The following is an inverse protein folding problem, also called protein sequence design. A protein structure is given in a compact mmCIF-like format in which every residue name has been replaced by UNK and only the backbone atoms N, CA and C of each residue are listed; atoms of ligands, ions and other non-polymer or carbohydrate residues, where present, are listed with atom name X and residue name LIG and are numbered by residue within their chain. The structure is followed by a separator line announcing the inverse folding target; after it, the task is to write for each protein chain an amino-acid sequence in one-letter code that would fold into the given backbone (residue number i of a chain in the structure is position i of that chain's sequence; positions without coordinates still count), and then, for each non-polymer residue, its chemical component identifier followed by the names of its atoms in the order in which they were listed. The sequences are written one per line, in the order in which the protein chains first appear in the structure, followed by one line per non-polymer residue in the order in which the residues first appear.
data_IF_832504273634
#
_entry.id   IF_832504273634
#
_cell.length_a   1.000
_cell.length_b   1.000
_cell.length_c   1.000
_cell.angle_alpha   90.00
_cell.angle_beta   90.00
_cell.angle_gamma   90.00
#
_symmetry.space_group_name_H-M   'P 1'
#
loop_
_entity.id
_entity.type
_entity.pdbx_description
1 polymer ?
#
# COMPACT_ATOMS: atom_id res chain seq x y z
N UNK A 1 -26.18 30.78 85.96
CA UNK A 1 -28.02 29.87 85.17
C UNK A 1 -27.58 30.39 83.88
N UNK A 2 -28.10 29.20 82.92
CA UNK A 2 -27.34 28.09 82.65
C UNK A 2 -26.17 28.15 82.40
N UNK A 3 -25.00 27.28 82.96
CA UNK A 3 -23.75 26.80 82.33
C UNK A 3 -24.24 25.25 81.45
N UNK A 4 -22.70 25.18 80.57
CA UNK A 4 -22.62 24.48 79.43
C UNK A 4 -22.82 23.11 80.04
N UNK A 5 -23.38 22.47 78.76
CA UNK A 5 -23.66 20.81 78.73
C UNK A 5 -22.08 19.80 78.75
N UNK A 6 -22.30 19.37 79.83
CA UNK A 6 -21.40 17.95 80.01
C UNK A 6 -21.02 16.90 78.70
N UNK A 7 -20.04 16.60 78.76
CA UNK A 7 -19.41 15.60 77.61
C UNK A 7 -19.99 13.75 78.07
N UNK A 8 -20.34 13.41 76.93
CA UNK A 8 -20.44 11.75 77.44
C UNK A 8 -19.64 11.31 76.41
N UNK A 9 -18.88 9.51 76.36
CA UNK A 9 -17.75 9.21 75.93
C UNK A 9 -18.43 8.87 74.68
N UNK A 10 -17.66 8.28 74.07
CA UNK A 10 -18.02 8.05 72.39
C UNK A 10 -17.44 6.58 72.71
N UNK A 11 -19.19 6.13 72.00
CA UNK A 11 -18.97 4.43 71.91
C UNK A 11 -18.32 3.49 71.15
N UNK A 12 -17.89 1.98 71.45
CA UNK A 12 -17.00 1.63 70.54
C UNK A 12 -16.95 1.56 68.97
N UNK A 13 -15.99 0.95 68.25
CA UNK A 13 -15.97 0.66 67.11
C UNK A 13 -15.76 -0.89 66.89
N UNK A 14 -16.91 -1.15 66.31
CA UNK A 14 -16.84 -2.65 66.10
C UNK A 14 -16.07 -2.72 64.75
N UNK A 15 -15.59 -4.40 64.33
CA UNK A 15 -14.68 -4.18 63.00
C UNK A 15 -15.59 -4.36 62.60
N UNK A 16 -14.94 -3.85 60.65
CA UNK A 16 -16.20 -4.53 59.77
C UNK A 16 -15.50 -5.89 59.32
N UNK A 17 -16.55 -6.54 58.50
CA UNK A 17 -16.49 -8.01 58.28
C UNK A 17 -16.07 -8.28 56.65
N UNK A 18 -15.42 -9.68 56.98
CA UNK A 18 -14.91 -9.88 55.99
C UNK A 18 -15.57 -9.86 54.58
N UNK A 19 -14.91 -9.20 53.57
CA UNK A 19 -15.79 -9.41 52.23
C UNK A 19 -14.85 -10.90 51.84
N UNK A 20 -16.04 -11.48 51.48
CA UNK A 20 -15.88 -12.46 50.75
C UNK A 20 -15.70 -12.06 49.02
N UNK A 21 -14.17 -12.48 48.18
CA UNK A 21 -13.96 -12.57 47.13
C UNK A 21 -15.09 -12.57 46.20
N UNK A 22 -15.19 -11.72 45.31
CA UNK A 22 -16.25 -12.21 44.38
C UNK A 22 -15.58 -13.12 42.83
N UNK A 23 -16.49 -13.68 42.57
CA UNK A 23 -16.46 -15.06 42.25
C UNK A 23 -16.01 -14.91 40.52
N UNK A 24 -15.08 -15.56 40.05
CA UNK A 24 -14.69 -15.50 38.78
C UNK A 24 -15.40 -15.32 37.62
N UNK A 25 -15.74 -14.19 37.19
CA UNK A 25 -15.82 -13.88 35.68
C UNK A 25 -15.32 -14.68 34.47
N UNK A 26 -15.99 -16.07 34.40
CA UNK A 26 -16.46 -16.60 33.21
C UNK A 26 -16.33 -15.30 31.93
N UNK A 27 -15.72 -15.95 31.18
CA UNK A 27 -15.16 -15.13 29.72
C UNK A 27 -16.43 -14.92 28.80
N UNK A 28 -16.85 -14.12 28.15
CA UNK A 28 -18.18 -14.36 27.22
C UNK A 28 -17.96 -14.78 25.95
N UNK A 29 -18.82 -15.92 26.02
CA UNK A 29 -19.38 -16.60 24.63
C UNK A 29 -19.00 -16.11 23.09
N UNK A 30 -18.23 -16.87 22.53
CA UNK A 30 -18.07 -16.37 20.68
C UNK A 30 -18.93 -15.66 20.27
N UNK A 31 -19.21 -14.72 19.61
CA UNK A 31 -20.35 -14.38 18.60
C UNK A 31 -20.49 -15.20 17.92
N UNK A 32 -20.95 -16.12 17.24
CA UNK A 32 -21.41 -16.93 16.40
C UNK A 32 -21.47 -16.36 15.34
N UNK A 33 -20.57 -16.43 14.16
CA UNK A 33 -21.09 -15.90 12.92
C UNK A 33 -22.24 -15.74 12.11
N UNK A 34 -22.83 -14.63 11.51
CA UNK A 34 -24.10 -14.54 10.89
C UNK A 34 -24.18 -15.06 9.81
N UNK A 35 -25.13 -16.21 9.65
CA UNK A 35 -25.51 -17.25 8.34
C UNK A 35 -25.06 -16.87 6.85
N UNK A 36 -24.65 -17.61 6.28
CA UNK A 36 -24.43 -18.04 4.57
C UNK A 36 -25.75 -17.28 4.38
N UNK A 37 -25.37 -16.14 3.35
CA UNK A 37 -26.66 -16.16 2.26
C UNK A 37 -26.95 -17.02 1.32
N UNK A 38 -27.57 -17.94 1.42
CA UNK A 38 -27.91 -18.70 -0.27
C UNK A 38 -28.18 -17.45 -1.11
N UNK A 39 -27.21 -18.10 -2.29
CA UNK A 39 -27.63 -17.46 -3.38
C UNK A 39 -29.11 -17.96 -4.09
N UNK A 40 -29.52 -17.02 -4.54
CA UNK A 40 -30.86 -17.85 -5.38
C UNK A 40 -31.10 -18.32 -6.52
N UNK A 41 -31.64 -19.45 -6.69
CA UNK A 41 -31.63 -20.87 -7.76
C UNK A 41 -31.51 -20.21 -9.21
N UNK A 42 -30.96 -20.44 -10.20
CA UNK A 42 -30.27 -20.63 -11.43
C UNK A 42 -32.28 -21.08 -12.09
N UNK A 43 -32.49 -19.56 -12.85
CA UNK A 43 -33.68 -19.67 -13.49
C UNK A 43 -33.04 -20.01 -14.94
N UNK A 44 -32.91 -21.53 -15.14
CA UNK A 44 -33.31 -22.29 -16.40
C UNK A 44 -33.64 -21.32 -17.60
N UNK A 45 -33.39 -20.73 -18.52
CA UNK A 45 -33.90 -20.01 -19.26
C UNK A 45 -34.14 -20.97 -20.59
N UNK A 46 -35.22 -21.20 -21.26
CA UNK A 46 -35.72 -21.93 -22.01
C UNK A 46 -35.75 -21.36 -23.53
N UNK A 47 -35.26 -22.12 -24.52
CA UNK A 47 -35.11 -22.53 -26.08
C UNK A 47 -34.64 -21.16 -26.60
N UNK A 48 -33.56 -21.40 -27.35
CA UNK A 48 -32.94 -20.55 -28.59
C UNK A 48 -34.06 -20.53 -29.42
N UNK A 49 -33.84 -19.40 -30.19
CA UNK A 49 -34.02 -19.48 -31.59
C UNK A 49 -33.02 -19.49 -32.59
N UNK A 50 -32.60 -19.85 -33.58
CA UNK A 50 -31.98 -19.94 -34.72
C UNK A 50 -30.72 -18.57 -35.24
N UNK A 51 -29.74 -18.72 -35.50
CA UNK A 51 -29.11 -17.34 -35.70
C UNK A 51 -28.84 -16.55 -37.29
N UNK A 52 -28.77 -15.52 -37.29
CA UNK A 52 -28.73 -15.13 -38.71
C UNK A 52 -27.53 -13.98 -38.28
N UNK A 53 -26.70 -14.53 -39.38
CA UNK A 53 -25.07 -13.53 -39.63
C UNK A 53 -24.34 -12.99 -38.76
N UNK A 54 -23.06 -13.09 -38.21
CA UNK A 54 -22.86 -11.87 -37.80
C UNK A 54 -22.04 -11.14 -38.65
N UNK A 55 -22.36 -9.78 -39.00
CA UNK A 55 -21.60 -8.88 -39.53
C UNK A 55 -19.85 -8.87 -39.50
N UNK A 56 -18.89 -9.19 -40.04
CA UNK A 56 -17.59 -9.39 -39.55
C UNK A 56 -17.22 -7.90 -38.98
N UNK A 57 -16.67 -8.01 -37.87
CA UNK A 57 -16.70 -6.65 -37.04
C UNK A 57 -15.15 -6.29 -37.55
N UNK A 58 -15.14 -5.87 -38.63
CA UNK A 58 -14.00 -4.93 -39.42
C UNK A 58 -14.81 -3.54 -40.49
N UNK A 59 -15.40 -3.32 -39.46
CA UNK A 59 -15.95 -1.41 -40.36
C UNK A 59 -16.66 -1.02 -39.30
N UNK A 60 -16.41 -0.63 -37.86
CA UNK A 60 -17.19 0.48 -36.87
C UNK A 60 -16.55 2.01 -37.28
N UNK A 61 -17.20 2.82 -38.20
CA UNK A 61 -17.18 4.20 -38.25
C UNK A 61 -16.84 4.66 -37.35
N UNK A 62 -15.69 5.13 -36.91
CA UNK A 62 -14.74 6.28 -35.86
C UNK A 62 -15.75 7.40 -35.68
N UNK A 63 -16.37 7.87 -35.85
CA UNK A 63 -17.20 9.02 -35.41
C UNK A 63 -17.95 9.60 -34.52
N UNK A 64 -17.56 8.87 -33.48
CA UNK A 64 -18.38 9.05 -32.04
C UNK A 64 -18.85 10.26 -31.89
N UNK A 65 -18.55 11.13 -32.04
CA UNK A 65 -18.98 12.76 -32.32
C UNK A 65 -18.43 13.55 -33.10
N UNK A 66 -19.36 14.39 -34.06
CA UNK A 66 -19.24 14.72 -35.27
C UNK A 66 -19.00 16.14 -35.09
N UNK A 67 -17.60 16.45 -35.75
CA UNK A 67 -17.14 18.14 -35.96
C UNK A 67 -15.98 17.93 -33.98
N UNK A 68 -16.15 17.54 -33.17
CA UNK A 68 -15.00 17.33 -32.10
C UNK A 68 -13.94 16.61 -32.65
N UNK A 69 -13.01 17.46 -32.86
CA UNK A 69 -11.44 17.24 -33.03
C UNK A 69 -10.84 16.80 -31.94
N UNK A 70 -10.32 15.67 -31.01
CA UNK A 70 -9.64 15.24 -29.90
C UNK A 70 -8.37 16.02 -30.00
N UNK A 71 -8.19 16.93 -28.84
CA UNK A 71 -7.37 17.90 -28.36
C UNK A 71 -7.26 18.54 -27.14
N UNK A 72 -7.96 17.42 -26.11
CA UNK A 72 -8.79 17.84 -24.97
C UNK A 72 -7.16 17.62 -23.69
N UNK A 73 -7.27 18.29 -22.96
CA UNK A 73 -6.44 17.94 -22.18
C UNK A 73 -7.05 17.85 -20.60
N UNK A 74 -6.86 16.61 -19.44
CA UNK A 74 -7.19 16.49 -18.51
C UNK A 74 -6.51 16.72 -17.09
N UNK A 75 -6.95 17.73 -16.53
CA UNK A 75 -5.94 17.58 -15.22
C UNK A 75 -6.84 17.41 -13.88
N UNK A 76 -5.79 16.40 -13.09
CA UNK A 76 -6.51 16.46 -11.71
C UNK A 76 -7.06 17.47 -10.79
N UNK A 77 -7.91 17.87 -10.30
CA UNK A 77 -8.06 18.87 -9.03
C UNK A 77 -8.00 18.40 -7.64
N UNK A 78 -6.84 18.30 -6.99
CA UNK A 78 -6.79 17.41 -5.93
C UNK A 78 -7.18 18.63 -4.45
N UNK A 79 -7.16 17.61 -3.35
CA UNK A 79 -7.38 18.45 -2.10
C UNK A 79 -6.45 18.87 -1.41
N UNK A 80 -6.90 20.57 -0.81
CA UNK A 80 -5.20 20.95 -0.41
C UNK A 80 -5.47 21.67 1.16
N UNK A 81 -5.33 20.57 1.90
CA UNK A 81 -5.26 20.71 3.59
C UNK A 81 -4.83 21.61 4.05
N UNK A 82 -3.37 22.01 4.05
CA UNK A 82 -2.57 22.62 4.22
C UNK A 82 -1.75 23.42 3.08
N UNK A 83 -1.31 24.50 2.71
CA UNK A 83 -1.18 25.49 1.43
C UNK A 83 0.59 25.21 1.79
N UNK A 84 0.70 25.26 2.62
CA UNK A 84 2.66 25.45 3.33
C UNK A 84 3.24 23.46 3.18
N UNK A 85 2.21 23.04 3.86
CA UNK A 85 2.64 22.07 4.09
C UNK A 85 2.64 21.57 2.00
N UNK A 86 1.99 21.72 1.48
CA UNK A 86 1.80 20.81 0.15
C UNK A 86 2.52 21.65 -1.18
N UNK A 87 3.27 23.03 -0.90
CA UNK A 87 3.83 23.36 -1.74
C UNK A 87 5.26 22.98 -1.27
N UNK A 88 5.90 22.93 -0.08
CA UNK A 88 7.18 22.65 0.55
C UNK A 88 7.43 20.96 -0.10
N UNK A 89 6.35 20.24 0.01
CA UNK A 89 6.38 18.75 -0.55
C UNK A 89 6.70 18.70 -1.65
N UNK A 90 5.68 19.53 -2.60
CA UNK A 90 5.89 19.28 -4.14
C UNK A 90 7.39 19.93 -4.40
N UNK A 91 7.15 20.79 -3.76
CA UNK A 91 8.82 21.57 -4.07
C UNK A 91 10.20 21.06 -3.99
N UNK A 92 9.96 19.91 -2.98
CA UNK A 92 11.53 19.27 -2.51
C UNK A 92 11.29 18.09 -3.28
N UNK A 93 9.97 17.95 -3.86
CA UNK A 93 9.83 16.28 -5.21
C UNK A 93 10.50 17.13 -6.65
N UNK A 94 10.83 18.25 -6.23
CA UNK A 94 11.37 18.84 -7.49
C UNK A 94 9.94 19.08 -8.79
N UNK A 95 8.56 19.26 -8.12
CA UNK A 95 7.94 19.82 -8.83
C UNK A 95 7.33 21.38 -9.33
N UNK A 96 7.73 21.80 -10.48
CA UNK A 96 7.82 23.69 -10.32
C UNK A 96 6.16 23.94 -10.08
N UNK A 97 6.50 25.00 -9.25
CA UNK A 97 5.24 25.80 -8.96
C UNK A 97 4.79 26.70 -10.12
N UNK A 98 3.84 26.34 -11.03
CA UNK A 98 3.34 27.10 -11.95
C UNK A 98 2.32 28.27 -11.82
N UNK A 99 1.47 27.62 -10.47
CA UNK A 99 0.54 28.70 -10.05
C UNK A 99 0.25 28.91 -8.61
N UNK A 100 0.30 29.95 -7.64
CA UNK A 100 0.06 30.15 -6.42
C UNK A 100 -1.26 31.42 -6.27
N UNK A 101 -1.99 30.76 -5.45
CA UNK A 101 -3.15 31.98 -4.75
C UNK A 101 -3.69 31.04 -3.39
N UNK A 102 -3.70 32.06 -2.13
CA UNK A 102 -4.25 31.23 -1.21
C UNK A 102 -5.40 31.63 -0.63
N UNK A 103 -5.96 33.37 -1.35
CA UNK A 103 -6.89 34.50 -0.55
C UNK A 103 -7.43 34.82 -2.08
N UNK A 104 -8.60 34.86 -2.45
CA UNK A 104 -9.73 34.78 -1.73
C UNK A 104 -9.86 33.05 -2.05
N UNK A 105 -9.42 32.36 -3.03
CA UNK A 105 -9.57 31.02 -3.33
C UNK A 105 -8.58 30.15 -3.30
N UNK A 106 -8.02 29.39 -2.68
CA UNK A 106 -7.58 28.49 -2.70
C UNK A 106 -7.48 27.70 -4.11
N UNK A 107 -5.99 27.93 -4.78
CA UNK A 107 -5.33 27.07 -6.06
C UNK A 107 -3.77 27.28 -6.27
N UNK A 108 -3.42 26.27 -6.10
CA UNK A 108 -2.74 25.46 -6.45
C UNK A 108 -2.10 25.07 -7.79
N UNK A 109 -0.85 25.41 -8.26
CA UNK A 109 -0.92 24.44 -9.51
C UNK A 109 0.21 24.11 -9.74
N UNK A 110 0.87 22.66 -10.67
CA UNK A 110 1.94 21.82 -9.81
C UNK A 110 2.16 21.90 -11.00
N UNK A 111 3.35 21.26 -11.69
CA UNK A 111 4.09 20.93 -13.03
C UNK A 111 5.03 19.94 -12.96
N UNK A 112 5.45 18.68 -13.32
CA UNK A 112 6.63 17.56 -13.22
C UNK A 112 6.57 17.12 -14.37
N UNK A 113 7.43 16.61 -15.43
CA UNK A 113 7.73 16.09 -16.34
C UNK A 113 6.24 16.82 -17.37
N UNK A 114 5.75 15.90 -17.76
CA UNK A 114 4.89 16.07 -18.94
C UNK A 114 3.33 16.29 -18.45
N UNK A 115 3.18 16.07 -16.98
CA UNK A 115 1.70 16.39 -16.37
C UNK A 115 1.52 17.30 -15.58
N UNK A 116 0.82 18.03 -15.47
CA UNK A 116 -0.27 18.92 -14.10
C UNK A 116 -0.98 18.46 -13.29
N UNK A 117 -0.27 18.62 -12.01
CA UNK A 117 -1.07 18.54 -10.77
C UNK A 117 -2.03 19.94 -10.22
N UNK A 118 -3.87 20.63 -9.99
CA UNK A 118 -3.78 21.26 -9.48
C UNK A 118 -4.55 21.24 -8.25
N UNK A 119 -4.47 21.90 -7.47
CA UNK A 119 -5.12 21.72 -5.92
C UNK A 119 -6.34 22.64 -5.55
N UNK A 120 -7.36 22.65 -5.15
CA UNK A 120 -8.44 23.43 -4.41
C UNK A 120 -8.58 23.35 -2.87
N UNK A 121 -9.38 23.70 -2.69
CA UNK A 121 -9.74 23.93 -0.94
C UNK A 121 -10.61 22.17 -0.71
N UNK A 122 -10.32 21.57 0.22
CA UNK A 122 -11.00 20.25 0.87
C UNK A 122 -12.50 21.03 1.12
N UNK A 123 -13.35 19.50 1.31
CA UNK A 123 -14.37 19.74 1.42
C UNK A 123 -14.13 20.21 3.09
N UNK A 124 -15.55 20.47 3.80
CA UNK A 124 -15.37 20.88 5.13
C UNK A 124 -15.44 19.10 6.00
N UNK A 125 -14.65 18.89 6.86
CA UNK A 125 -14.41 17.79 7.97
C UNK A 125 -13.43 16.53 7.05
N UNK A 126 -12.76 16.97 6.17
CA UNK A 126 -11.81 16.61 5.45
C UNK A 126 -10.59 16.10 6.77
N UNK A 127 -10.29 15.02 6.96
CA UNK A 127 -9.50 13.79 7.46
C UNK A 127 -8.20 13.34 6.45
N UNK A 128 -7.35 13.71 6.60
CA UNK A 128 -6.11 13.50 5.67
C UNK A 128 -5.80 12.07 6.49
N UNK A 129 -5.67 11.84 7.14
CA UNK A 129 -5.40 10.56 7.85
C UNK A 129 -6.12 9.37 7.45
N UNK A 130 -7.26 9.52 7.13
CA UNK A 130 -8.32 8.97 6.58
C UNK A 130 -7.63 8.22 5.36
N UNK A 131 -6.80 8.78 3.76
CA UNK A 131 -6.64 8.47 3.04
C UNK A 131 -7.91 8.67 2.18
N UNK A 132 -8.69 9.31 2.46
CA UNK A 132 -10.11 9.05 1.29
C UNK A 132 -9.97 10.42 0.71
N UNK A 133 -9.28 11.08 0.27
CA UNK A 133 -9.26 12.78 0.10
C UNK A 133 -9.16 13.17 -1.38
N UNK A 134 -8.62 11.72 -2.13
CA UNK A 134 -8.90 11.88 -3.86
C UNK A 134 -7.48 11.77 -4.38
N UNK A 135 -7.50 11.59 -5.62
CA UNK A 135 -6.40 10.89 -6.32
C UNK A 135 -5.87 11.12 -7.56
N UNK A 136 -5.10 10.37 -8.34
CA UNK A 136 -5.29 10.87 -9.85
C UNK A 136 -4.46 9.11 -10.55
N UNK A 137 -4.33 8.86 -11.64
CA UNK A 137 -3.36 8.21 -12.11
C UNK A 137 -2.39 8.52 -13.27
N UNK A 138 -1.42 8.55 -13.00
CA UNK A 138 -0.53 9.00 -14.11
C UNK A 138 0.68 7.67 -14.64
N UNK A 139 0.02 7.40 -15.92
CA UNK A 139 -0.18 6.35 -16.89
C UNK A 139 1.44 6.75 -17.43
N UNK A 140 2.38 5.52 -17.15
CA UNK A 140 3.94 6.08 -17.74
C UNK A 140 4.25 4.58 -18.25
N UNK A 141 5.41 5.10 -18.79
CA UNK A 141 6.07 3.64 -20.18
C UNK A 141 7.20 3.18 -18.93
N UNK A 142 7.61 3.92 -18.06
CA UNK A 142 8.71 3.28 -16.87
C UNK A 142 8.49 3.90 -15.49
N UNK A 143 8.22 2.81 -15.16
CA UNK A 143 7.23 3.53 -13.56
C UNK A 143 9.01 3.53 -12.63
N UNK A 144 9.73 2.74 -12.76
CA UNK A 144 11.20 2.62 -12.45
C UNK A 144 11.76 3.82 -12.20
N UNK A 145 11.85 4.35 -13.46
CA UNK A 145 13.13 5.91 -13.22
C UNK A 145 12.23 6.94 -12.73
N UNK A 146 10.49 6.82 -12.49
CA UNK A 146 9.66 7.85 -11.78
C UNK A 146 9.94 7.67 -10.46
N UNK A 147 9.90 6.42 -10.07
CA UNK A 147 10.20 5.96 -8.55
C UNK A 147 11.56 6.67 -8.34
N UNK A 148 12.02 5.86 -8.66
CA UNK A 148 13.69 6.66 -8.40
C UNK A 148 13.95 8.12 -8.40
N UNK A 149 13.30 9.07 -9.50
CA UNK A 149 13.60 10.34 -9.31
C UNK A 149 12.99 11.07 -7.74
N UNK A 150 12.31 10.80 -7.60
CA UNK A 150 11.18 10.77 -6.76
C UNK A 150 11.77 10.44 -5.26
N UNK A 151 12.21 9.12 -5.34
CA UNK A 151 13.30 8.75 -3.79
C UNK A 151 14.84 9.52 -3.60
N UNK A 152 14.92 9.91 -4.81
CA UNK A 152 16.43 10.80 -4.80
C UNK A 152 16.13 12.36 -4.22
N UNK A 153 14.78 12.86 -4.91
CA UNK A 153 14.39 14.73 -4.23
C UNK A 153 14.09 13.87 -2.63
N UNK A 154 13.66 13.05 -2.53
CA UNK A 154 13.15 13.34 -1.06
C UNK A 154 14.53 12.74 -0.08
N UNK A 155 15.24 11.83 -0.06
CA UNK A 155 16.68 11.98 0.30
C UNK A 155 17.72 13.08 0.25
N UNK A 156 17.44 13.98 -0.91
CA UNK A 156 18.06 15.10 -0.74
C UNK A 156 17.47 15.76 -0.17
N UNK A 157 16.25 16.34 0.06
CA UNK A 157 15.47 17.54 0.69
C UNK A 157 15.13 16.77 2.45
N UNK A 158 14.16 15.38 2.44
CA UNK A 158 14.33 14.87 3.90
C UNK A 158 15.71 14.26 4.67
N UNK A 159 16.37 14.02 3.70
CA UNK A 159 17.51 12.77 4.46
C UNK A 159 17.12 11.46 4.34
N UNK A 160 15.93 11.19 3.99
CA UNK A 160 15.54 9.96 4.32
C UNK A 160 13.95 9.76 2.95
N UNK A 161 13.48 8.92 2.64
CA UNK A 161 12.76 8.28 2.11
C UNK A 161 11.17 8.56 2.79
N UNK A 162 10.42 8.72 2.75
CA UNK A 162 9.37 9.19 3.36
C UNK A 162 8.42 7.82 3.58
N UNK A 163 8.30 6.88 4.11
CA UNK A 163 7.52 5.51 4.25
C UNK A 163 6.41 5.16 4.62
N UNK A 164 6.11 5.87 5.56
CA UNK A 164 4.82 6.03 6.65
C UNK A 164 4.23 6.97 7.00
N UNK A 165 2.99 6.94 7.13
CA UNK A 165 2.19 8.43 7.42
C UNK A 165 1.97 9.31 5.84
N UNK A 166 1.79 10.23 6.28
CA UNK A 166 1.54 11.85 5.30
C UNK A 166 2.67 12.38 5.58
N UNK A 167 3.57 12.84 4.60
CA UNK A 167 3.63 12.44 3.09
C UNK A 167 4.13 11.03 3.03
N UNK A 168 4.16 9.92 2.25
CA UNK A 168 4.61 9.05 1.83
C UNK A 168 4.95 8.46 0.40
N UNK A 169 5.91 7.31 -0.48
CA UNK A 169 5.75 6.83 -1.13
C UNK A 169 5.45 5.73 -0.87
N UNK A 170 5.47 4.81 -1.33
CA UNK A 170 4.50 3.32 -1.47
C UNK A 170 6.53 2.97 -2.34
N UNK A 171 7.02 1.69 -1.68
CA UNK A 171 7.87 1.09 -1.96
C UNK A 171 7.90 0.35 -3.65
N UNK A 172 8.39 0.60 -4.37
CA UNK A 172 8.78 -0.14 -5.31
C UNK A 172 9.63 -1.01 -5.55
N UNK A 173 8.98 -2.43 -6.24
CA UNK A 173 10.46 -3.10 -6.63
C UNK A 173 10.38 -3.83 -7.96
N UNK A 174 11.16 -4.44 -8.19
CA UNK A 174 11.64 -4.67 -9.86
C UNK A 174 11.03 -5.42 -10.26
N UNK A 175 10.26 -5.04 -11.49
CA UNK A 175 9.42 -5.60 -12.28
C UNK A 175 8.01 -5.06 -11.83
N UNK A 176 7.80 -4.24 -10.81
CA UNK A 176 6.40 -3.62 -10.41
C UNK A 176 5.61 -2.88 -11.88
N UNK A 177 4.60 -3.11 -11.41
CA UNK A 177 4.22 -2.15 -12.88
C UNK A 177 3.58 -0.68 -12.23
N UNK A 178 3.25 -0.50 -10.86
CA UNK A 178 2.93 0.71 -10.32
C UNK A 178 3.27 1.27 -8.92
N UNK A 179 3.87 2.72 -8.79
CA UNK A 179 3.61 2.73 -7.07
C UNK A 179 2.83 3.86 -7.23
N UNK A 180 2.53 4.55 -5.20
CA UNK A 180 1.79 5.11 -4.99
C UNK A 180 2.28 6.37 -4.23
N UNK A 181 1.93 7.86 -4.32
CA UNK A 181 3.13 8.43 -3.77
C UNK A 181 1.42 9.45 -3.39
N UNK A 182 1.78 9.27 -1.90
CA UNK A 182 0.46 10.34 -1.03
C UNK A 182 0.96 11.24 -0.63
N UNK A 183 0.41 12.63 -0.75
CA UNK A 183 0.85 13.89 -0.31
C UNK A 183 -0.02 13.96 1.18
N UNK A 184 0.91 15.50 1.41
CA UNK A 184 -0.09 16.05 2.91
C UNK A 184 -1.36 15.52 3.24
N UNK A 185 -2.18 15.99 2.49
CA UNK A 185 -3.69 15.72 2.20
C UNK A 185 -3.94 14.92 1.84
N UNK A 186 -3.53 13.99 2.04
CA UNK A 186 -3.88 12.67 1.79
C UNK A 186 -4.15 12.16 0.61
N UNK A 187 -4.44 12.67 -0.71
CA UNK A 187 -4.33 12.59 -1.96
C UNK A 187 -3.09 11.32 -2.21
N UNK A 188 -3.85 10.29 -3.54
CA UNK A 188 -2.99 9.54 -3.97
C UNK A 188 -2.43 9.40 -5.32
N UNK A 189 -1.37 9.89 -5.62
CA UNK A 189 -1.15 9.96 -7.08
C UNK A 189 -0.48 8.68 -7.51
N UNK A 190 -0.81 7.85 -8.16
CA UNK A 190 -0.85 6.52 -8.41
C UNK A 190 0.00 6.66 -10.07
N UNK A 191 1.37 5.86 -9.79
CA UNK A 191 2.29 5.99 -10.96
C UNK A 191 2.12 4.67 -11.60
N UNK A 192 1.27 4.55 -12.92
CA UNK A 192 1.20 2.99 -13.69
C UNK A 192 1.94 2.58 -14.96
N UNK A 193 2.21 1.84 -15.08
CA UNK A 193 2.44 1.14 -16.18
C UNK A 193 2.11 0.90 -17.10
N UNK A 194 1.59 1.69 -18.70
CA UNK A 194 0.79 1.53 -20.26
C UNK A 194 0.43 0.76 -20.22
N UNK A 195 1.33 -0.29 -20.29
CA UNK A 195 1.22 -1.57 -20.69
C UNK A 195 1.29 -2.86 -19.84
N UNK A 196 0.60 -2.26 -18.54
CA UNK A 196 0.19 -2.92 -17.42
C UNK A 196 -1.01 -3.80 -17.84
N UNK A 197 -1.34 -5.42 -17.81
CA UNK A 197 -2.21 -6.11 -18.28
C UNK A 197 -3.45 -5.68 -17.42
N UNK A 198 -4.80 -5.52 -18.08
CA UNK A 198 -5.96 -4.96 -17.62
C UNK A 198 -6.47 -5.87 -17.06
N UNK A 199 -5.93 -7.42 -17.31
CA UNK A 199 -6.23 -9.09 -16.23
C UNK A 199 -5.25 -8.99 -15.57
N UNK A 200 -5.09 -8.29 -13.98
CA UNK A 200 -4.18 -8.73 -12.89
C UNK A 200 -4.96 -9.44 -12.65
N UNK A 201 -4.49 -11.22 -12.80
CA UNK A 201 -5.47 -12.26 -12.15
C UNK A 201 -5.03 -12.41 -10.76
N UNK A 202 -6.26 -11.98 -10.05
CA UNK A 202 -5.94 -11.87 -8.33
C UNK A 202 -5.82 -12.77 -7.82
N UNK A 203 -5.37 -14.08 -8.38
CA UNK A 203 -5.29 -15.33 -7.85
C UNK A 203 -3.43 -15.74 -8.02
N UNK A 204 -2.74 -14.85 -8.64
CA UNK A 204 -1.40 -15.16 -9.16
C UNK A 204 -1.36 -15.99 -10.33
N UNK A 205 -0.95 -15.95 -11.19
CA UNK A 205 -0.52 -16.82 -12.80
C UNK A 205 -0.53 -18.15 -12.26
N UNK A 206 -2.13 -18.21 -13.02
CA UNK A 206 -2.29 -19.89 -12.88
C UNK A 206 -1.22 -20.52 -14.17
N UNK A 207 -0.55 -19.94 -14.97
CA UNK A 207 0.66 -21.20 -15.36
C UNK A 207 2.04 -21.31 -14.69
N UNK A 208 2.27 -20.25 -13.34
CA UNK A 208 3.34 -20.42 -12.27
C UNK A 208 3.11 -21.87 -11.33
N UNK A 209 4.05 -22.44 -11.33
CA UNK A 209 3.78 -23.62 -10.09
C UNK A 209 5.02 -22.85 -8.95
N UNK A 210 4.35 -24.85 -7.49
CA UNK A 210 5.65 -24.53 -6.70
C UNK A 210 6.06 -23.08 -5.97
N UNK A 211 7.00 -22.58 -6.23
CA UNK A 211 7.78 -21.47 -5.62
C UNK A 211 7.10 -20.39 -5.95
N UNK A 212 7.51 -20.27 -7.29
CA UNK A 212 7.21 -19.00 -8.52
C UNK A 212 5.64 -18.89 -8.34
N UNK A 213 4.76 -19.54 -8.17
CA UNK A 213 3.25 -19.31 -7.54
C UNK A 213 2.93 -18.58 -6.29
N UNK A 214 3.80 -18.92 -5.03
CA UNK A 214 4.25 -18.28 -4.15
C UNK A 214 4.41 -16.96 -3.86
N UNK A 215 5.26 -16.80 -4.74
CA UNK A 215 6.51 -15.34 -4.85
C UNK A 215 5.38 -14.41 -5.61
N UNK A 216 4.59 -14.97 -6.38
CA UNK A 216 3.44 -14.42 -7.48
C UNK A 216 2.75 -13.97 -6.61
N UNK A 217 1.85 -14.33 -5.76
CA UNK A 217 1.06 -14.67 -4.50
C UNK A 217 1.41 -13.59 -3.45
N UNK A 218 2.87 -13.61 -3.26
CA UNK A 218 3.40 -12.40 -2.39
C UNK A 218 2.81 -11.29 -2.79
N UNK A 219 3.67 -11.17 -3.98
CA UNK A 219 3.66 -9.31 -4.80
C UNK A 219 1.71 -9.22 -4.28
N UNK A 220 0.93 -10.18 -4.27
CA UNK A 220 -0.86 -9.23 -4.29
C UNK A 220 -0.89 -8.97 -2.55
N UNK A 221 -0.26 -9.69 -1.53
CA UNK A 221 -0.30 -9.44 -0.55
C UNK A 221 0.31 -8.06 0.07
N UNK A 222 1.39 -7.50 -0.85
CA UNK A 222 2.59 -6.54 -0.69
C UNK A 222 2.11 -5.46 -1.68
N UNK A 223 1.14 -5.96 -2.64
CA UNK A 223 0.99 -4.48 -3.58
C UNK A 223 -0.44 -4.09 -3.00
N UNK A 224 -1.73 -4.70 -2.84
CA UNK A 224 -2.84 -4.47 -2.49
C UNK A 224 -3.50 -4.64 -1.07
N UNK A 225 -2.71 -5.28 -0.02
CA UNK A 225 -2.95 -5.25 0.98
C UNK A 225 -2.21 -4.51 1.99
N UNK A 226 -1.24 -4.44 1.33
CA UNK A 226 0.07 -3.98 2.24
C UNK A 226 0.18 -4.52 3.35
N UNK A 227 0.51 -5.83 3.38
CA UNK A 227 0.68 -6.63 4.61
C UNK A 227 1.79 -7.58 4.22
N UNK A 228 2.74 -7.07 4.85
CA UNK A 228 4.17 -7.64 5.09
C UNK A 228 4.41 -8.28 5.86
N UNK A 229 3.26 -9.00 6.93
CA UNK A 229 3.54 -10.01 7.45
C UNK A 229 2.92 -10.89 6.73
N UNK A 230 2.14 -11.23 6.40
CA UNK A 230 1.77 -11.84 5.96
C UNK A 230 1.86 -12.53 4.72
N UNK A 231 2.97 -11.56 3.69
CA UNK A 231 3.23 -12.01 2.54
C UNK A 231 5.43 -12.76 2.84
N UNK A 232 5.36 -12.23 4.12
CA UNK A 232 7.05 -12.71 5.27
C UNK A 232 6.46 -14.19 5.26
N UNK A 233 5.16 -14.40 6.23
CA UNK A 233 4.92 -15.95 6.21
C UNK A 233 4.68 -16.70 5.33
N UNK A 234 3.87 -16.31 3.95
CA UNK A 234 4.11 -16.76 3.22
C UNK A 234 4.62 -17.35 1.93
N UNK A 235 5.83 -16.57 1.93
CA UNK A 235 6.95 -16.68 1.18
C UNK A 235 7.89 -17.37 2.36
N UNK A 236 8.34 -17.76 3.61
CA UNK A 236 8.82 -18.79 4.23
C UNK A 236 8.39 -19.96 4.30
N UNK A 237 6.92 -20.04 4.60
CA UNK A 237 6.25 -21.20 4.38
C UNK A 237 6.35 -22.11 2.82
N UNK A 238 6.34 -21.22 1.72
CA UNK A 238 6.50 -21.58 0.23
C UNK A 238 8.08 -21.71 0.16
N UNK A 239 8.91 -21.25 0.66
CA UNK A 239 10.18 -21.74 0.14
C UNK A 239 10.95 -22.88 1.09
N UNK A 240 10.07 -23.56 2.00
CA UNK A 240 10.03 -24.67 3.36
C UNK A 240 9.54 -25.67 2.33
N UNK A 241 8.36 -25.53 1.72
CA UNK A 241 7.91 -27.20 1.06
C UNK A 241 8.06 -27.05 -0.09
N UNK A 242 8.52 -25.97 -1.17
CA UNK A 242 9.05 -26.19 -2.68
C UNK A 242 10.59 -25.64 -2.91
N UNK A 243 11.13 -25.50 -2.09
CA UNK A 243 12.89 -24.37 -2.30
C UNK A 243 13.49 -26.09 -2.54
N UNK A 244 13.53 -27.19 -2.13
CA UNK A 244 14.46 -28.58 -2.50
C UNK A 244 14.21 -28.89 -3.89
N UNK A 245 13.04 -28.88 -4.66
CA UNK A 245 12.78 -28.62 -5.90
C UNK A 245 12.87 -27.75 -6.88
N UNK A 246 12.63 -26.70 -6.12
CA UNK A 246 12.60 -25.27 -7.43
C UNK A 246 13.67 -24.81 -7.99
N UNK A 247 14.06 -23.99 -9.19
CA UNK A 247 15.09 -23.54 -9.73
C UNK A 247 15.91 -22.48 -8.87
N UNK A 248 17.22 -22.69 -8.69
CA UNK A 248 18.30 -22.29 -7.91
C UNK A 248 17.89 -20.35 -8.00
N UNK A 249 17.32 -20.11 -9.24
CA UNK A 249 16.74 -18.78 -9.23
C UNK A 249 15.38 -18.35 -7.97
N UNK A 250 14.56 -19.25 -8.75
CA UNK A 250 13.72 -18.89 -7.84
C UNK A 250 13.90 -19.22 -6.64
N UNK A 251 14.68 -20.11 -5.65
CA UNK A 251 15.01 -20.27 -4.36
C UNK A 251 15.75 -18.80 -3.85
N UNK A 252 16.60 -18.48 -5.22
CA UNK A 252 17.29 -16.89 -4.89
C UNK A 252 16.38 -15.80 -4.65
N UNK A 253 14.97 -15.62 -5.79
CA UNK A 253 14.10 -14.71 -5.35
C UNK A 253 13.79 -15.22 -4.00
N UNK A 254 13.05 -15.94 -3.61
CA UNK A 254 12.23 -16.11 -2.18
C UNK A 254 13.11 -15.86 -1.42
N UNK A 255 14.79 -16.57 -1.08
CA UNK A 255 15.71 -15.46 0.02
C UNK A 255 15.79 -13.99 0.20
N UNK A 256 15.88 -12.89 -1.57
CA UNK A 256 15.91 -12.19 -1.51
C UNK A 256 14.92 -11.52 -0.61
N UNK A 257 13.54 -11.62 -1.20
CA UNK A 257 11.87 -11.21 -0.60
C UNK A 257 11.96 -11.52 0.58
N UNK A 258 12.32 -12.59 1.09
CA UNK A 258 12.44 -12.93 2.67
C UNK A 258 13.25 -11.55 3.37
N UNK A 259 14.75 -11.78 3.23
CA UNK A 259 15.57 -10.59 3.34
C UNK A 259 14.77 -9.39 3.54
N UNK A 260 14.49 -8.75 2.73
CA UNK A 260 13.78 -7.73 2.23
C UNK A 260 12.63 -7.44 2.88
N UNK A 261 11.52 -8.17 3.23
CA UNK A 261 10.08 -8.11 4.28
C UNK A 261 10.90 -8.26 5.62
N UNK A 262 11.51 -8.96 5.95
CA UNK A 262 12.36 -8.39 6.90
C UNK A 262 13.02 -7.60 8.08
N UNK A 263 13.98 -7.14 6.99
CA UNK A 263 14.24 -5.55 7.02
C UNK A 263 13.04 -4.66 7.16
N UNK A 264 12.28 -4.78 6.37
CA UNK A 264 11.27 -3.72 6.30
C UNK A 264 10.53 -4.11 7.45
N UNK A 265 10.70 -5.33 8.58
CA UNK A 265 9.50 -5.37 9.56
C UNK A 265 10.61 -5.29 10.54
N UNK A 266 11.57 -5.05 10.39
CA UNK A 266 12.75 -4.86 11.76
C UNK A 266 13.25 -6.67 12.48
N UNK A 267 12.59 -7.26 11.49
CA UNK A 267 12.88 -9.11 11.97
C UNK A 267 14.05 -9.92 11.80
N UNK A 268 15.21 -9.20 12.45
CA UNK A 268 16.46 -9.38 11.69
C UNK A 268 16.69 -11.18 12.07
N UNK A 269 16.04 -11.81 12.65
CA UNK A 269 16.26 -13.34 13.59
C UNK A 269 16.96 -14.40 12.44
N UNK A 270 16.52 -14.33 11.19
CA UNK A 270 16.61 -15.33 10.65
C UNK A 270 17.20 -15.00 9.15
N UNK A 271 17.76 -13.36 8.84
CA UNK A 271 18.63 -12.83 8.00
C UNK A 271 19.73 -13.09 7.60
N UNK A 272 20.68 -13.64 8.71
CA UNK A 272 22.19 -14.01 8.52
C UNK A 272 22.24 -15.74 7.45
N UNK A 273 21.03 -16.51 8.13
CA UNK A 273 21.31 -17.69 7.72
C UNK A 273 20.55 -17.54 6.03
N UNK A 274 19.28 -16.80 5.67
CA UNK A 274 19.18 -16.13 4.32
C UNK A 274 19.94 -15.73 3.23
N UNK A 275 20.86 -14.68 4.20
CA UNK A 275 22.16 -14.61 3.09
C UNK A 275 23.25 -15.85 2.82
N UNK A 276 23.50 -16.28 3.75
CA UNK A 276 24.10 -17.12 3.72
C UNK A 276 24.06 -18.56 2.93
N UNK A 277 22.42 -18.26 2.50
CA UNK A 277 22.15 -19.78 1.73
C UNK A 277 22.43 -18.79 0.06
N UNK A 278 21.64 -17.46 0.31
CA UNK A 278 21.57 -16.89 -1.09
C UNK A 278 23.27 -17.19 -1.68
N UNK A 279 24.12 -16.87 -0.96
CA UNK A 279 25.14 -16.69 -1.58
C UNK A 279 25.58 -18.01 -1.76
N UNK A 280 25.11 -19.36 -1.05
CA UNK A 280 26.13 -20.38 -1.83
C UNK A 280 24.88 -21.17 -3.01
N UNK A 281 24.12 -20.46 -3.76
CA UNK A 281 23.09 -20.39 -4.99
C UNK A 281 23.94 -20.52 -5.92
N UNK A 282 24.11 -21.49 -6.77
CA UNK A 282 24.84 -22.04 -8.20
C UNK A 282 24.12 -21.09 -8.86
N UNK A 283 24.73 -20.07 -9.75
CA UNK A 283 23.30 -18.96 -10.60
C UNK A 283 24.25 -18.22 -11.36
N UNK A 284 24.01 -18.07 -12.52
CA UNK A 284 24.33 -17.60 -13.53
C UNK A 284 24.47 -16.04 -13.48
N UNK A 285 25.03 -15.76 -14.52
CA UNK A 285 25.33 -14.34 -14.21
C UNK A 285 23.86 -13.38 -14.59
N UNK A 286 23.08 -13.35 -15.09
CA UNK A 286 21.91 -12.97 -15.64
C UNK A 286 20.99 -13.37 -14.61
N UNK A 287 20.77 -14.63 -13.58
CA UNK A 287 20.00 -14.49 -12.74
C UNK A 287 20.58 -13.86 -11.41
N UNK A 288 21.94 -13.92 -11.30
CA UNK A 288 22.87 -13.05 -10.03
C UNK A 288 22.33 -11.89 -10.45
N UNK A 289 22.07 -11.15 -11.36
CA UNK A 289 21.98 -9.46 -11.71
C UNK A 289 20.09 -9.51 -11.61
N UNK A 290 19.72 -10.34 -11.98
CA UNK A 290 18.00 -10.95 -11.58
C UNK A 290 17.43 -10.26 -10.16
N UNK A 291 18.60 -10.97 -8.82
CA UNK A 291 18.56 -11.40 -7.52
C UNK A 291 18.66 -10.11 -7.02
N UNK A 292 20.49 -9.73 -7.33
CA UNK A 292 20.90 -8.00 -6.93
C UNK A 292 19.90 -6.73 -7.19
N UNK A 293 19.27 -7.08 -8.61
CA UNK A 293 17.95 -5.84 -8.30
C UNK A 293 17.32 -5.98 -7.60
N UNK A 294 16.74 -7.12 -6.89
CA UNK A 294 15.61 -7.48 -6.11
C UNK A 294 16.67 -7.08 -4.78
N UNK A 295 17.35 -7.12 -4.41
CA UNK A 295 18.44 -6.86 -3.35
C UNK A 295 18.84 -5.82 -3.03
N UNK A 296 19.34 -4.69 -4.24
CA UNK A 296 19.62 -3.58 -3.89
C UNK A 296 17.97 -3.00 -3.83
N UNK A 297 16.87 -3.07 -4.01
CA UNK A 297 16.02 -2.97 -3.28
C UNK A 297 15.86 -2.72 -1.81
N UNK A 298 16.05 -3.96 -1.33
CA UNK A 298 16.45 -4.19 0.23
C UNK A 298 17.61 -3.39 1.14
N UNK A 299 18.54 -3.21 0.22
CA UNK A 299 19.54 -2.66 0.47
C UNK A 299 19.62 -1.34 1.09
N UNK A 300 18.59 -0.47 0.04
CA UNK A 300 18.33 0.55 0.28
C UNK A 300 17.22 0.99 0.98
N UNK A 301 16.27 -0.41 1.80
CA UNK A 301 15.82 -0.37 3.30
C UNK A 301 16.47 -0.32 3.99
N UNK A 302 16.96 -1.32 4.12
CA UNK A 302 17.91 -1.13 5.03
C UNK A 302 19.17 0.33 5.42
N UNK A 303 19.01 0.89 4.58
CA UNK A 303 19.84 2.27 4.49
C UNK A 303 18.57 3.22 4.93
N UNK A 304 17.20 2.49 5.05
CA UNK A 304 15.78 3.75 5.21
C UNK A 304 16.04 3.83 6.72
N UNK A 305 16.63 2.49 7.37
CA UNK A 305 16.73 2.42 9.05
C UNK A 305 17.66 3.07 9.86
N UNK A 306 19.14 2.91 9.04
CA UNK A 306 20.53 3.46 9.67
C UNK A 306 20.50 4.73 10.39
N UNK A 307 20.13 5.92 10.26
CA UNK A 307 19.86 7.15 10.90
C UNK A 307 18.51 7.28 11.57
N UNK A 308 18.26 7.10 12.63
CA UNK A 308 17.77 7.84 14.05
C UNK A 308 19.40 7.28 14.94
N UNK A 309 19.17 8.28 15.74
CA UNK A 309 20.01 8.37 16.83
C UNK A 309 19.98 6.96 17.43
#
# INVERSE_FOLDING_TARGET
MPEQAEQTAPAEQTAPAEQTAPAEQTAPAEQTAPAEQTAPAEQTASAAPETPDTPDATDMPSDQHPGVRPNETVVPTLHCASVDETLEFFQALGFEVTYRQSRPYLYLAFRWSGFDLHYTRPPEGLDPSREHTGGCLVMVDDVASYHAALVAAMRRHYGKVLARGLPRITRYRFGATRFSLMDPSGNQIIFIQRDEPVELEYGGSKRLDGLARALDQARIFREFRHDDRAALRHVSSALRRYGNRAPAVDVGLALATLIELSTALDETGDLPAWMDRLRGLVLTDAERRRIEAELEIAAHVRRWFEKLP
#
